data_IF_582705035277
#
_entry.id   IF_582705035277
#
_cell.length_a   1.000
_cell.length_b   1.000
_cell.length_c   1.000
_cell.angle_alpha   90.00
_cell.angle_beta   90.00
_cell.angle_gamma   90.00
#
_symmetry.space_group_name_H-M   'P 1'
#
loop_
_entity.id
_entity.type
_entity.pdbx_description
1 polymer ?
#
# COMPACT_ATOMS: atom_id res chain seq x y z
N UNK A 1 -58.57 87.43 -24.44
CA UNK A 1 -57.92 86.68 -22.91
C UNK A 1 -56.65 85.77 -23.65
N UNK A 2 -55.54 86.25 -22.56
CA UNK A 2 -54.40 85.55 -22.69
C UNK A 2 -54.30 84.31 -21.42
N UNK A 3 -53.79 82.39 -21.81
CA UNK A 3 -54.19 81.87 -21.42
C UNK A 3 -52.21 81.69 -21.02
N UNK A 4 -52.01 81.75 -19.60
CA UNK A 4 -50.67 81.63 -19.08
C UNK A 4 -50.99 80.15 -18.65
N UNK A 5 -49.65 79.09 -19.23
CA UNK A 5 -49.36 78.33 -19.09
C UNK A 5 -48.21 78.14 -18.12
N UNK A 6 -48.71 77.71 -16.76
CA UNK A 6 -47.10 77.08 -15.84
C UNK A 6 -47.25 76.15 -16.19
N UNK A 7 -46.00 75.56 -16.47
CA UNK A 7 -45.11 74.43 -16.59
C UNK A 7 -44.80 74.05 -14.88
N UNK A 8 -45.31 73.05 -14.25
CA UNK A 8 -44.49 72.51 -13.01
C UNK A 8 -43.71 71.95 -13.51
N UNK A 9 -42.36 71.82 -13.82
CA UNK A 9 -40.97 71.31 -13.40
C UNK A 9 -41.04 70.24 -12.42
N UNK A 10 -41.75 68.73 -12.50
CA UNK A 10 -41.62 67.90 -12.18
C UNK A 10 -39.86 67.27 -11.43
N UNK A 11 -39.39 67.58 -10.86
CA UNK A 11 -37.58 67.29 -10.81
C UNK A 11 -38.01 65.47 -10.20
N UNK A 12 -37.64 64.57 -10.89
CA UNK A 12 -37.82 63.61 -10.19
C UNK A 12 -36.43 63.18 -9.50
N UNK A 13 -36.07 63.07 -9.04
CA UNK A 13 -34.81 62.31 -7.84
C UNK A 13 -34.96 61.19 -7.79
N UNK A 14 -33.99 60.49 -8.68
CA UNK A 14 -33.72 59.20 -8.33
C UNK A 14 -32.32 59.01 -7.39
N UNK A 15 -33.23 58.84 -5.70
CA UNK A 15 -31.99 58.33 -4.49
C UNK A 15 -31.29 56.88 -5.20
N UNK A 16 -30.51 56.60 -5.19
CA UNK A 16 -29.91 55.69 -5.06
C UNK A 16 -28.92 55.18 -3.73
N UNK A 17 -29.45 55.09 -2.78
CA UNK A 17 -28.67 54.78 -1.75
C UNK A 17 -27.88 53.36 -1.29
N UNK A 18 -26.55 53.62 -1.22
CA UNK A 18 -25.65 52.36 -1.07
C UNK A 18 -25.57 52.04 0.44
N UNK A 19 -26.44 52.96 1.43
CA UNK A 19 -26.15 52.72 2.90
C UNK A 19 -26.73 51.39 3.40
N UNK A 20 -25.82 50.77 4.00
CA UNK A 20 -26.22 49.28 4.47
C UNK A 20 -26.96 49.53 5.58
N UNK A 21 -27.52 50.68 5.96
CA UNK A 21 -28.24 51.29 7.19
C UNK A 21 -29.55 51.66 6.58
N UNK A 22 -30.67 51.36 7.05
CA UNK A 22 -31.82 51.48 6.55
C UNK A 22 -32.31 52.53 7.72
N UNK A 23 -32.67 53.78 7.49
CA UNK A 23 -33.54 54.33 8.49
C UNK A 23 -34.84 54.48 8.52
N UNK A 24 -35.85 54.28 9.76
CA UNK A 24 -37.18 54.34 9.61
C UNK A 24 -37.70 55.82 9.53
N UNK A 25 -39.12 55.86 9.51
CA UNK A 25 -39.57 57.51 8.96
C UNK A 25 -39.42 57.80 10.48
N UNK A 26 -39.23 57.09 11.48
CA UNK A 26 -38.83 57.40 12.91
C UNK A 26 -37.45 57.70 13.25
N UNK A 27 -36.41 57.87 12.56
CA UNK A 27 -34.72 57.52 13.02
C UNK A 27 -34.67 56.62 13.86
N UNK A 28 -34.81 55.45 13.78
CA UNK A 28 -34.76 54.20 13.92
C UNK A 28 -33.28 53.47 13.29
N UNK A 29 -32.29 53.20 13.35
CA UNK A 29 -31.34 52.42 12.45
C UNK A 29 -31.52 50.63 12.43
N UNK A 30 -32.34 50.44 11.84
CA UNK A 30 -32.12 48.92 11.02
C UNK A 30 -30.77 48.33 10.32
N UNK A 31 -30.42 47.63 11.49
CA UNK A 31 -29.30 46.76 10.59
C UNK A 31 -29.68 45.67 9.79
N UNK A 32 -29.43 46.03 8.49
CA UNK A 32 -29.46 45.02 7.69
C UNK A 32 -28.48 44.08 7.70
N UNK A 33 -28.69 42.41 8.19
CA UNK A 33 -27.63 41.57 7.95
C UNK A 33 -27.68 41.05 6.84
N UNK A 34 -26.73 41.43 6.08
CA UNK A 34 -26.21 40.97 5.14
C UNK A 34 -25.18 40.10 5.13
N UNK A 35 -24.84 39.38 6.16
CA UNK A 35 -24.12 38.38 6.18
C UNK A 35 -24.92 37.05 5.56
N UNK A 36 -24.14 36.26 4.30
CA UNK A 36 -24.43 34.92 4.06
C UNK A 36 -24.41 33.74 4.97
N UNK A 37 -23.93 33.75 6.37
CA UNK A 37 -23.67 33.49 7.63
C UNK A 37 -24.11 33.52 8.64
N UNK A 38 -24.82 32.71 9.53
CA UNK A 38 -25.48 32.99 10.81
C UNK A 38 -25.02 32.35 11.82
N UNK A 39 -24.76 33.00 12.84
CA UNK A 39 -24.38 32.14 13.91
C UNK A 39 -25.48 32.02 15.08
N UNK A 40 -25.17 30.45 15.28
CA UNK A 40 -26.44 30.44 16.29
C UNK A 40 -25.43 29.58 17.78
N UNK A 41 -25.52 30.33 18.36
CA UNK A 41 -24.56 29.95 19.82
C UNK A 41 -23.48 30.00 19.45
N UNK A 42 -22.73 28.64 19.57
CA UNK A 42 -21.16 28.93 19.25
C UNK A 42 -20.99 28.45 17.47
N UNK A 43 -22.15 28.02 16.74
CA UNK A 43 -22.19 27.55 15.86
C UNK A 43 -22.41 28.18 15.03
N UNK A 44 -21.89 28.38 13.24
CA UNK A 44 -21.77 28.64 12.08
C UNK A 44 -22.59 28.01 11.11
N UNK A 45 -23.41 28.43 10.88
CA UNK A 45 -24.37 27.46 9.35
C UNK A 45 -24.40 28.97 8.10
N UNK A 46 -24.57 28.36 7.09
CA UNK A 46 -24.81 28.46 6.22
C UNK A 46 -26.53 29.16 5.61
N UNK A 47 -26.48 30.82 5.48
CA UNK A 47 -27.99 30.79 5.25
C UNK A 47 -29.06 30.45 4.60
N UNK A 48 -28.02 29.85 3.31
CA UNK A 48 -28.39 29.63 1.92
C UNK A 48 -28.23 28.03 2.10
N UNK A 49 -29.31 27.36 1.55
CA UNK A 49 -29.69 26.12 1.64
C UNK A 49 -29.20 24.94 0.45
N UNK A 50 -28.04 25.83 -0.14
CA UNK A 50 -27.41 25.42 -1.27
C UNK A 50 -26.14 24.92 -0.52
N UNK A 51 -25.19 24.81 -1.52
CA UNK A 51 -23.67 24.08 -1.35
C UNK A 51 -22.95 25.15 -1.18
N UNK A 52 -21.77 24.71 -0.55
CA UNK A 52 -20.58 25.46 -0.33
C UNK A 52 -19.36 25.42 -1.39
N UNK A 53 -19.17 25.82 -2.42
CA UNK A 53 -17.89 25.95 -3.24
C UNK A 53 -16.99 27.37 -2.96
N UNK A 54 -15.64 26.28 -2.96
CA UNK A 54 -14.09 27.01 -3.12
C UNK A 54 -14.02 26.60 -4.07
N UNK A 55 -13.52 27.95 -4.87
CA UNK A 55 -13.03 28.25 -5.87
C UNK A 55 -13.65 27.51 -7.18
N UNK A 56 -15.08 27.31 -7.56
CA UNK A 56 -16.24 27.31 -7.92
C UNK A 56 -17.27 27.93 -8.37
N UNK A 57 -18.20 28.12 -9.33
CA UNK A 57 -19.26 28.75 -9.11
C UNK A 57 -20.45 27.88 -9.38
N UNK A 58 -20.22 26.60 -9.46
CA UNK A 58 -21.22 25.94 -9.74
C UNK A 58 -20.60 24.38 -9.37
N UNK A 59 -21.22 24.47 -7.24
CA UNK A 59 -20.81 23.51 -6.68
C UNK A 59 -21.61 21.83 -7.00
N UNK A 60 -21.32 21.02 -7.07
CA UNK A 60 -21.81 19.63 -7.14
C UNK A 60 -21.82 18.82 -6.15
N UNK A 61 -21.30 19.10 -5.11
CA UNK A 61 -21.23 18.59 -4.02
C UNK A 61 -21.73 19.34 -3.07
N UNK A 62 -22.47 19.23 -1.74
CA UNK A 62 -22.70 19.79 -0.56
C UNK A 62 -21.24 21.05 -0.07
N UNK A 63 -20.32 19.93 0.32
CA UNK A 63 -18.70 21.20 0.13
C UNK A 63 -18.04 20.54 -1.36
N UNK A 64 -17.77 21.84 -2.08
CA UNK A 64 -16.60 20.94 -3.45
C UNK A 64 -15.50 22.00 -3.45
N UNK A 65 -14.76 21.97 -3.18
CA UNK A 65 -13.10 22.86 -3.60
C UNK A 65 -12.63 22.00 -4.81
N UNK A 66 -12.32 23.04 -5.55
CA UNK A 66 -11.41 22.99 -6.55
C UNK A 66 -9.71 22.80 -6.73
N UNK A 67 -9.35 23.52 -5.41
CA UNK A 67 -7.99 23.22 -4.66
C UNK A 67 -7.54 22.45 -3.54
N UNK A 68 -6.84 22.05 -3.17
CA UNK A 68 -6.12 21.43 -2.04
C UNK A 68 -7.07 21.92 -0.91
N UNK A 69 -7.29 20.26 0.15
CA UNK A 69 -8.02 20.51 1.33
C UNK A 69 -6.97 20.25 2.44
N UNK A 70 -6.61 20.98 3.09
CA UNK A 70 -5.77 20.12 4.97
C UNK A 70 -6.36 20.17 5.86
N UNK A 71 -6.31 19.38 6.03
CA UNK A 71 -7.08 18.59 7.40
C UNK A 71 -5.58 18.69 8.34
N UNK A 72 -5.91 20.03 9.36
CA UNK A 72 -4.67 19.50 10.32
C UNK A 72 -4.89 18.81 11.50
N UNK A 73 -6.30 18.51 11.93
CA UNK A 73 -6.68 18.01 12.76
C UNK A 73 -6.42 15.95 13.05
N UNK A 74 -6.32 15.31 11.34
CA UNK A 74 -5.82 13.98 11.11
C UNK A 74 -4.64 14.08 11.35
N UNK A 75 -3.48 14.31 11.96
CA UNK A 75 -2.15 13.94 12.21
C UNK A 75 -1.75 14.23 11.17
N UNK A 76 -0.50 15.03 11.48
CA UNK A 76 0.84 15.02 10.11
C UNK A 76 1.32 13.84 9.81
N UNK A 77 1.85 13.62 8.67
CA UNK A 77 2.51 12.51 7.76
C UNK A 77 3.71 13.29 7.15
N UNK A 78 4.92 12.97 7.55
CA UNK A 78 6.03 12.77 6.96
C UNK A 78 6.17 12.84 5.97
N UNK A 79 5.56 11.32 5.57
CA UNK A 79 6.39 9.94 4.40
C UNK A 79 5.41 9.70 3.59
N UNK A 80 3.91 10.79 3.84
CA UNK A 80 2.65 10.80 2.55
C UNK A 80 2.13 9.16 2.66
N UNK A 81 2.28 8.41 3.65
CA UNK A 81 2.28 7.04 3.51
C UNK A 81 0.73 6.84 4.20
N UNK A 82 0.20 7.52 4.39
CA UNK A 82 -1.81 7.20 5.43
C UNK A 82 -2.86 7.58 4.22
N UNK A 83 -3.95 6.94 4.27
CA UNK A 83 -4.91 6.85 3.84
C UNK A 83 -6.01 7.41 4.29
N UNK A 84 -6.83 8.20 3.39
CA UNK A 84 -8.20 8.48 3.98
C UNK A 84 -9.14 7.84 4.54
N UNK A 85 -9.60 7.18 5.60
CA UNK A 85 -10.40 6.12 5.54
C UNK A 85 -11.72 7.08 6.87
N UNK A 86 -13.03 6.14 6.34
CA UNK A 86 -14.18 6.91 7.31
C UNK A 86 -14.64 5.97 8.08
N UNK A 87 -15.00 5.81 9.41
CA UNK A 87 -15.51 5.12 10.37
C UNK A 87 -17.01 5.14 9.99
N UNK A 88 -17.83 4.36 10.69
CA UNK A 88 -18.94 3.58 10.58
C UNK A 88 -20.31 4.83 10.87
N UNK A 89 -20.08 6.15 11.34
CA UNK A 89 -20.35 6.88 11.37
C UNK A 89 -20.30 8.17 9.74
N UNK A 90 -18.89 7.78 9.16
CA UNK A 90 -18.70 8.88 8.48
C UNK A 90 -17.27 10.08 8.74
N UNK A 91 -17.29 9.52 10.13
CA UNK A 91 -15.77 10.43 10.37
C UNK A 91 -14.62 10.53 9.60
N UNK A 92 -14.01 11.45 8.98
CA UNK A 92 -12.96 10.91 8.02
C UNK A 92 -11.66 10.64 9.29
N UNK A 93 -10.63 9.92 9.28
CA UNK A 93 -9.96 9.75 9.91
C UNK A 93 -8.88 9.15 8.98
N UNK A 94 -7.32 8.34 9.42
CA UNK A 94 -6.21 8.26 8.35
C UNK A 94 -6.02 6.60 9.35
N UNK A 95 -5.57 5.83 8.35
CA UNK A 95 -4.85 4.51 8.58
C UNK A 95 -3.51 4.32 7.61
N UNK A 96 -2.16 3.96 8.22
CA UNK A 96 -1.34 3.35 7.77
C UNK A 96 -1.75 2.55 6.57
N UNK A 97 -0.95 2.75 5.36
CA UNK A 97 -0.96 1.90 4.07
C UNK A 97 -0.46 0.61 4.87
N UNK A 98 0.61 0.23 5.40
CA UNK A 98 0.29 -1.19 5.75
C UNK A 98 -0.42 -1.61 6.40
N UNK A 99 -0.93 -1.09 7.29
CA UNK A 99 -2.05 -1.48 8.25
C UNK A 99 -3.52 -1.83 7.29
N UNK A 100 -4.06 -1.81 6.48
CA UNK A 100 -4.60 -2.15 5.28
C UNK A 100 -4.24 -3.32 4.73
N UNK A 101 -2.94 -3.93 4.69
CA UNK A 101 -2.02 -4.84 4.11
C UNK A 101 -1.87 -6.39 5.38
N UNK A 102 -2.64 -5.89 6.63
CA UNK A 102 -2.15 -6.52 7.87
C UNK A 102 -2.83 -8.42 7.91
N UNK A 103 -3.67 -7.98 6.96
CA UNK A 103 -4.94 -9.20 6.95
C UNK A 103 -4.78 -9.92 5.55
N UNK A 104 -4.30 -11.63 6.23
CA UNK A 104 -4.12 -12.69 4.86
C UNK A 104 -3.97 -12.05 3.66
N UNK A 105 -2.83 -11.39 3.27
CA UNK A 105 -2.74 -10.42 2.34
C UNK A 105 -1.22 -11.12 2.04
N UNK A 106 -1.44 -12.24 0.87
CA UNK A 106 -0.58 -12.83 0.23
C UNK A 106 0.69 -11.95 -0.63
N UNK A 107 2.11 -11.81 0.60
CA UNK A 107 3.13 -10.95 0.22
C UNK A 107 4.15 -11.34 -0.33
N UNK A 108 4.70 -10.70 -1.53
CA UNK A 108 5.74 -11.34 -2.14
C UNK A 108 7.00 -10.83 -2.09
N UNK A 109 8.35 -11.13 -1.57
CA UNK A 109 9.18 -11.26 -1.65
C UNK A 109 10.40 -11.77 -3.15
N UNK A 110 10.91 -10.91 -3.44
CA UNK A 110 11.42 -10.73 -4.68
C UNK A 110 13.01 -10.41 -4.81
N UNK A 111 14.03 -11.41 -5.56
CA UNK A 111 15.66 -11.47 -5.25
C UNK A 111 15.81 -10.36 -6.43
N UNK A 112 16.56 -9.41 -6.35
CA UNK A 112 17.08 -8.18 -7.16
C UNK A 112 18.04 -8.66 -8.18
N UNK A 113 18.84 -9.16 -8.40
CA UNK A 113 19.83 -9.50 -8.52
C UNK A 113 20.61 -11.12 -8.50
N UNK A 114 20.81 -11.63 -9.90
CA UNK A 114 21.46 -12.79 -9.99
C UNK A 114 22.54 -13.07 -8.69
N UNK A 115 22.21 -14.53 -8.41
CA UNK A 115 23.29 -15.34 -6.65
C UNK A 115 23.59 -16.53 -7.47
N UNK A 116 25.08 -16.57 -7.49
CA UNK A 116 25.85 -17.36 -7.64
C UNK A 116 26.67 -17.95 -6.67
N UNK A 117 26.91 -19.65 -6.70
CA UNK A 117 27.49 -19.72 -5.44
C UNK A 117 28.08 -21.64 -6.19
N UNK A 118 29.48 -21.46 -5.78
CA UNK A 118 29.92 -22.91 -6.23
C UNK A 118 30.08 -23.47 -4.72
N UNK A 119 29.41 -23.29 -3.55
CA UNK A 119 29.66 -23.65 -2.09
C UNK A 119 28.71 -24.90 -2.20
N UNK A 120 29.35 -26.65 -1.80
CA UNK A 120 29.19 -27.52 -1.60
C UNK A 120 28.51 -28.11 -0.69
N UNK A 121 29.58 -27.46 0.54
CA UNK A 121 29.63 -28.13 2.04
C UNK A 121 28.55 -27.10 2.58
N UNK A 122 28.50 -25.52 3.04
CA UNK A 122 27.23 -25.03 3.09
C UNK A 122 26.05 -24.32 1.99
N UNK A 123 25.00 -24.14 2.61
CA UNK A 123 23.88 -23.37 2.38
C UNK A 123 24.57 -21.93 2.09
N UNK A 124 23.88 -21.31 1.12
CA UNK A 124 23.54 -19.48 1.02
C UNK A 124 22.63 -19.45 0.96
N UNK A 125 22.05 -18.66 1.78
CA UNK A 125 20.91 -17.61 2.01
C UNK A 125 20.80 -16.81 0.47
N UNK A 126 19.58 -17.17 -0.07
CA UNK A 126 19.44 -16.27 -0.70
C UNK A 126 18.56 -15.03 -0.64
N UNK A 127 19.24 -13.69 -1.29
CA UNK A 127 19.00 -12.50 -0.51
C UNK A 127 17.33 -12.08 -0.75
N UNK A 128 17.09 -11.33 0.69
CA UNK A 128 15.49 -10.89 0.03
C UNK A 128 14.45 -12.26 -0.25
N UNK A 129 14.91 -13.02 -0.30
CA UNK A 129 14.02 -14.69 -0.24
C UNK A 129 13.52 -14.97 0.76
N UNK A 130 13.26 -14.12 1.82
CA UNK A 130 12.52 -13.59 3.68
C UNK A 130 11.78 -13.57 4.02
N UNK A 131 11.24 -13.96 5.44
CA UNK A 131 9.52 -13.55 5.47
C UNK A 131 9.77 -13.99 6.84
N UNK A 132 9.54 -12.32 8.33
CA UNK A 132 9.95 -12.17 8.91
C UNK A 132 8.27 -13.36 9.67
N UNK A 133 8.78 -13.93 10.54
CA UNK A 133 7.28 -14.97 11.34
C UNK A 133 7.39 -14.44 13.29
N UNK A 134 5.86 -14.43 13.78
CA UNK A 134 5.65 -14.61 14.81
C UNK A 134 5.18 -16.14 15.35
N UNK A 135 5.76 -16.03 16.28
CA UNK A 135 5.37 -17.54 17.01
C UNK A 135 3.96 -17.54 17.75
N UNK A 136 3.58 -18.61 16.97
CA UNK A 136 2.33 -19.33 17.43
C UNK A 136 1.39 -19.09 16.19
N UNK A 137 1.67 -18.38 15.30
CA UNK A 137 1.06 -18.29 13.86
C UNK A 137 1.75 -19.04 12.72
N UNK A 138 0.82 -20.05 12.35
CA UNK A 138 0.86 -20.21 11.18
C UNK A 138 0.99 -19.76 9.83
N UNK A 139 2.14 -19.81 8.64
CA UNK A 139 2.17 -19.15 7.49
C UNK A 139 2.02 -20.21 6.67
N UNK A 140 1.50 -20.29 5.75
CA UNK A 140 2.04 -20.98 4.47
C UNK A 140 2.63 -20.40 3.20
N UNK A 141 3.65 -20.49 2.73
CA UNK A 141 5.11 -20.06 1.79
C UNK A 141 5.00 -20.62 0.76
N UNK A 142 5.49 -20.01 -0.12
CA UNK A 142 5.61 -20.89 -1.94
C UNK A 142 6.91 -20.05 -2.72
N UNK A 143 8.25 -20.31 -2.40
CA UNK A 143 9.00 -20.42 -3.33
C UNK A 143 9.34 -20.59 -4.94
N UNK A 144 9.08 -19.42 -6.05
CA UNK A 144 10.01 -19.63 -7.10
C UNK A 144 11.31 -19.62 -7.78
N UNK A 145 12.27 -20.55 -7.98
CA UNK A 145 12.98 -19.96 -8.17
C UNK A 145 14.12 -20.60 -9.06
N UNK A 146 13.81 -19.43 -10.42
CA UNK A 146 14.63 -19.73 -11.59
C UNK A 146 16.12 -19.93 -11.58
N UNK A 147 16.89 -20.90 -11.48
CA UNK A 147 18.53 -20.51 -11.77
C UNK A 147 18.40 -21.58 -13.20
N UNK A 148 20.51 -20.87 -12.97
CA UNK A 148 20.68 -22.33 -14.04
C UNK A 148 22.33 -22.79 -13.66
N UNK A 149 22.57 -23.67 -14.21
CA UNK A 149 23.81 -24.37 -14.01
C UNK A 149 24.71 -24.34 -14.77
N UNK A 150 25.98 -24.18 -14.51
CA UNK A 150 27.50 -23.90 -15.21
C UNK A 150 27.74 -25.34 -16.29
N UNK A 151 27.35 -26.59 -15.64
CA UNK A 151 26.84 -27.40 -16.47
C UNK A 151 25.62 -28.64 -16.62
N UNK A 152 26.05 -30.11 -17.01
CA UNK A 152 24.79 -30.78 -17.04
C UNK A 152 25.02 -31.71 -15.57
N UNK A 153 26.04 -31.66 -14.94
CA UNK A 153 26.93 -32.50 -14.05
C UNK A 153 26.67 -31.92 -12.97
N UNK A 154 26.38 -30.84 -12.75
CA UNK A 154 26.37 -29.70 -11.92
C UNK A 154 25.17 -29.50 -11.23
N UNK A 155 24.32 -30.43 -9.78
CA UNK A 155 23.38 -30.19 -9.02
C UNK A 155 23.57 -29.12 -8.42
N UNK A 156 22.52 -29.34 -7.72
CA UNK A 156 21.65 -28.65 -6.27
C UNK A 156 21.27 -29.14 -5.27
N UNK A 157 21.08 -28.27 -3.95
CA UNK A 157 20.05 -28.63 -2.89
C UNK A 157 19.55 -27.49 -2.68
N UNK A 158 18.04 -27.32 -2.77
CA UNK A 158 17.01 -25.99 -2.06
C UNK A 158 16.72 -26.37 -0.65
N UNK A 159 16.52 -25.92 -0.09
CA UNK A 159 15.54 -25.78 1.43
C UNK A 159 15.62 -24.68 1.86
N UNK A 160 15.04 -24.55 3.33
CA UNK A 160 14.62 -23.20 4.00
C UNK A 160 15.49 -23.80 5.50
N UNK A 161 15.41 -22.32 5.92
CA UNK A 161 16.37 -22.39 7.25
C UNK A 161 15.26 -21.08 8.28
N UNK A 162 15.48 -21.27 9.53
CA UNK A 162 13.80 -20.14 9.75
C UNK A 162 14.66 -20.42 12.05
N UNK A 163 13.37 -20.11 12.42
CA UNK A 163 13.71 -20.48 14.06
C UNK A 163 12.78 -21.20 14.50
N UNK A 164 13.19 -21.07 16.07
CA UNK A 164 12.35 -22.66 16.25
C UNK A 164 10.54 -22.60 15.73
N UNK A 165 10.65 -23.94 15.83
CA UNK A 165 9.33 -23.84 15.09
C UNK A 165 8.44 -25.66 15.80
N UNK A 166 7.47 -25.34 15.97
CA UNK A 166 6.40 -26.25 16.21
C UNK A 166 5.59 -27.29 15.25
N UNK A 167 5.70 -27.01 14.33
CA UNK A 167 5.64 -27.64 12.91
C UNK A 167 5.83 -27.13 11.84
N UNK A 168 6.43 -27.76 11.06
CA UNK A 168 7.07 -27.65 9.55
C UNK A 168 6.57 -28.85 8.54
N UNK A 169 6.17 -28.43 7.62
CA UNK A 169 5.76 -29.47 6.68
C UNK A 169 6.31 -29.27 4.90
N UNK A 170 7.27 -29.33 4.36
CA UNK A 170 7.63 -28.82 2.99
C UNK A 170 7.60 -29.58 1.79
N UNK A 171 8.01 -29.10 1.05
CA UNK A 171 8.28 -30.03 -0.50
C UNK A 171 9.38 -29.30 -0.88
N UNK A 172 10.74 -29.46 -1.26
CA UNK A 172 11.37 -29.25 -2.52
C UNK A 172 11.51 -29.90 -3.44
N UNK A 173 10.96 -28.96 -4.82
CA UNK A 173 11.13 -30.09 -5.79
C UNK A 173 12.29 -29.12 -6.92
N UNK A 174 13.25 -29.55 -7.82
CA UNK A 174 14.17 -28.97 -8.72
C UNK A 174 14.47 -30.08 -9.82
N UNK A 175 14.44 -29.15 -11.47
CA UNK A 175 14.92 -29.63 -11.96
C UNK A 175 16.15 -30.83 -12.33
N UNK A 176 15.84 -32.10 -12.32
CA UNK A 176 16.94 -32.97 -12.55
C UNK A 176 17.47 -33.26 -13.84
N UNK A 177 16.62 -33.19 -14.78
CA UNK A 177 17.00 -33.55 -16.47
C UNK A 177 15.61 -32.60 -17.19
N UNK A 178 15.74 -32.47 -18.34
CA UNK A 178 14.23 -32.13 -19.12
C UNK A 178 12.97 -33.09 -18.87
N UNK A 179 13.51 -33.84 -18.28
CA UNK A 179 11.84 -34.35 -18.58
C UNK A 179 11.91 -35.27 -17.03
N UNK A 180 12.49 -35.04 -16.00
CA UNK A 180 12.28 -35.45 -14.84
C UNK A 180 12.52 -34.34 -13.60
N UNK A 181 12.33 -34.35 -11.90
CA UNK A 181 12.68 -33.91 -11.46
C UNK A 181 13.39 -34.40 -9.82
N UNK A 182 13.86 -33.71 -9.10
CA UNK A 182 14.05 -34.01 -7.83
C UNK A 182 12.66 -33.50 -6.67
N UNK A 183 12.31 -34.31 -5.87
CA UNK A 183 11.28 -34.12 -5.05
C UNK A 183 11.13 -34.64 -3.92
N UNK A 184 11.70 -33.71 -3.11
CA UNK A 184 11.67 -33.99 -1.28
C UNK A 184 10.29 -33.79 -0.79
N UNK A 185 9.83 -34.31 0.45
CA UNK A 185 9.19 -34.06 1.60
C UNK A 185 10.19 -33.96 2.87
N UNK A 186 9.66 -32.70 3.16
CA UNK A 186 10.32 -32.10 4.63
C UNK A 186 9.88 -31.76 5.82
N UNK A 187 10.51 -32.18 6.94
CA UNK A 187 9.82 -31.52 7.94
C UNK A 187 11.27 -31.04 9.32
N UNK A 188 12.19 -30.55 8.69
CA UNK A 188 13.29 -30.38 9.01
C UNK A 188 13.71 -28.98 8.47
N UNK A 189 14.22 -28.24 8.70
CA UNK A 189 15.30 -27.24 8.23
C UNK A 189 16.54 -28.14 7.23
N UNK A 190 16.96 -27.25 6.45
CA UNK A 190 18.51 -27.73 5.33
C UNK A 190 17.98 -29.13 5.25
N UNK A 191 17.61 -29.78 4.74
CA UNK A 191 16.39 -30.79 4.11
C UNK A 191 17.03 -30.75 2.60
N UNK A 192 17.04 -31.58 1.26
CA UNK A 192 18.27 -32.74 1.87
C UNK A 192 19.67 -32.32 2.20
N UNK A 193 20.30 -33.22 2.93
CA UNK A 193 21.71 -33.11 3.36
C UNK A 193 22.23 -33.00 2.07
N UNK A 194 21.87 -33.55 0.90
CA UNK A 194 23.01 -33.84 -0.65
C UNK A 194 21.88 -33.51 -1.43
N UNK A 195 23.12 -32.59 -2.77
CA UNK A 195 22.51 -32.17 -3.86
C UNK A 195 22.29 -33.41 -4.78
N UNK A 196 21.26 -32.89 -5.42
CA UNK A 196 21.20 -33.53 -6.85
C UNK A 196 22.52 -33.70 -7.55
N UNK A 197 23.23 -34.48 -8.56
CA UNK A 197 24.25 -33.98 -9.50
C UNK A 197 23.71 -33.98 -10.74
N UNK A 198 22.34 -33.47 -10.71
CA UNK A 198 22.08 -33.28 -12.16
C UNK A 198 21.07 -31.91 -12.86
N UNK A 199 21.46 -30.80 -13.65
CA UNK A 199 20.80 -30.09 -13.73
C UNK A 199 20.58 -29.84 -15.34
N UNK A 200 20.01 -29.19 -15.98
CA UNK A 200 19.62 -28.66 -16.95
C UNK A 200 20.63 -27.57 -17.15
N UNK A 201 21.71 -27.39 -18.60
CA UNK A 201 22.59 -26.34 -18.74
C UNK A 201 22.26 -24.84 -18.75
N UNK A 202 20.80 -25.28 -19.67
CA UNK A 202 19.84 -23.89 -19.16
C UNK A 202 18.87 -23.49 -18.47
N UNK A 203 17.91 -23.04 -18.55
CA UNK A 203 16.74 -22.58 -17.14
C UNK A 203 16.88 -24.04 -16.51
N UNK A 204 16.48 -23.71 -15.45
CA UNK A 204 15.92 -24.51 -14.42
C UNK A 204 14.96 -23.98 -13.30
N UNK A 205 14.34 -24.87 -12.66
CA UNK A 205 13.44 -24.23 -11.82
C UNK A 205 14.01 -25.04 -10.46
N UNK A 206 13.27 -24.05 -9.23
CA UNK A 206 14.04 -24.93 -8.16
C UNK A 206 12.27 -24.16 -7.25
N UNK A 207 11.12 -25.38 -6.81
CA UNK A 207 10.04 -24.94 -6.38
C UNK A 207 10.08 -25.49 -4.61
N UNK A 208 10.08 -24.68 -3.37
CA UNK A 208 9.62 -24.78 -2.05
C UNK A 208 8.25 -24.30 -1.88
N UNK A 209 7.43 -25.48 -1.47
CA UNK A 209 6.57 -24.42 -0.63
C UNK A 209 6.06 -25.61 0.41
N UNK A 210 5.12 -24.43 1.40
CA UNK A 210 4.91 -25.66 2.43
C UNK A 210 4.32 -24.49 3.99
N UNK A 211 4.21 -25.02 5.08
CA UNK A 211 3.72 -24.82 6.03
C UNK A 211 4.46 -24.86 7.01
N UNK A 212 4.61 -23.60 7.81
CA UNK A 212 5.68 -23.29 9.36
C UNK A 212 4.33 -23.05 10.49
N UNK A 213 4.58 -23.21 11.68
CA UNK A 213 4.22 -22.78 13.02
C UNK A 213 5.38 -22.66 13.42
N UNK A 214 6.00 -21.24 13.88
CA UNK A 214 7.35 -20.98 14.92
C UNK A 214 6.88 -21.09 15.97
N UNK A 215 7.79 -21.50 16.73
CA UNK A 215 7.41 -21.40 18.32
C UNK A 215 8.87 -20.30 19.04
N UNK A 216 9.19 -19.57 18.28
CA UNK A 216 9.81 -18.39 18.80
C UNK A 216 9.89 -17.17 17.21
N UNK A 217 9.85 -16.15 17.80
CA UNK A 217 10.15 -15.10 16.80
C UNK A 217 11.54 -15.10 15.48
N UNK A 218 11.23 -14.47 14.58
CA UNK A 218 12.54 -14.76 13.38
C UNK A 218 11.94 -14.43 12.32
N UNK A 219 12.83 -15.23 11.37
CA UNK A 219 13.17 -14.45 9.88
C UNK A 219 12.64 -16.57 9.57
N UNK A 220 12.12 -16.45 8.22
CA UNK A 220 12.22 -17.55 7.80
C UNK A 220 12.73 -17.52 6.18
N UNK A 221 13.57 -18.01 5.60
CA UNK A 221 15.05 -17.61 4.59
C UNK A 221 14.95 -19.19 3.98
N UNK A 222 14.61 -18.61 2.23
CA UNK A 222 15.20 -19.29 1.61
C UNK A 222 17.05 -19.62 1.61
N UNK A 223 17.23 -20.94 1.14
CA UNK A 223 18.72 -21.17 0.86
C UNK A 223 19.13 -22.60 -0.21
N UNK A 224 20.25 -22.77 -0.90
CA UNK A 224 20.87 -23.38 -1.68
C UNK A 224 22.39 -23.52 -1.47
N UNK A 225 22.60 -24.74 -2.37
CA UNK A 225 24.23 -25.49 -2.52
C UNK A 225 24.40 -25.82 -3.50
N UNK A 226 25.57 -25.47 -4.57
CA UNK A 226 25.80 -26.31 -5.67
C UNK A 226 26.38 -27.84 -5.12
N UNK A 227 26.01 -29.15 -6.11
CA UNK A 227 26.65 -29.91 -5.80
C UNK A 227 28.30 -30.32 -6.04
N UNK A 228 28.68 -29.50 -6.96
CA UNK A 228 30.08 -29.16 -7.78
C UNK A 228 31.25 -27.95 -7.13
N UNK A 229 31.93 -28.08 -6.53
CA UNK A 229 32.95 -26.47 -6.26
C UNK A 229 32.76 -26.10 -7.73
N UNK A 230 34.05 -25.07 -7.43
CA UNK A 230 34.79 -24.35 -8.28
C UNK A 230 35.13 -25.01 -9.21
N UNK A 231 35.40 -25.09 -10.94
CA UNK A 231 34.85 -23.87 -11.55
C UNK A 231 33.65 -23.97 -11.50
N UNK A 232 32.78 -24.56 -11.12
CA UNK A 232 30.95 -24.83 -11.74
C UNK A 232 30.34 -24.23 -10.54
N UNK A 233 29.44 -23.51 -10.93
CA UNK A 233 28.58 -22.68 -9.87
C UNK A 233 26.69 -23.00 -10.16
N UNK A 234 26.04 -22.83 -9.10
CA UNK A 234 24.69 -22.58 -9.03
C UNK A 234 23.95 -21.59 -9.58
N UNK A 235 23.69 -20.57 -10.38
CA UNK A 235 23.26 -18.94 -10.25
C UNK A 235 21.94 -19.27 -10.29
N UNK A 236 21.05 -18.62 -9.14
CA UNK A 236 19.51 -18.00 -9.20
C UNK A 236 19.86 -16.77 -9.81
N UNK A 237 18.44 -16.86 -10.69
CA UNK A 237 18.55 -15.79 -11.20
C UNK A 237 17.85 -14.38 -10.71
N UNK A 238 17.94 -13.49 -11.06
CA UNK A 238 17.16 -12.23 -10.52
C UNK A 238 15.46 -12.21 -10.75
N UNK A 239 14.56 -11.74 -9.92
CA UNK A 239 12.97 -12.10 -10.06
C UNK A 239 12.44 -13.30 -9.03
N UNK A 240 13.75 -14.43 -9.30
CA UNK A 240 12.85 -15.12 -8.06
C UNK A 240 12.50 -14.61 -7.22
N UNK A 241 11.02 -15.43 -6.72
CA UNK A 241 10.26 -15.14 -5.75
C UNK A 241 9.35 -15.90 -4.26
N UNK A 242 9.40 -15.27 -3.60
CA UNK A 242 8.97 -15.94 -1.97
C UNK A 242 7.40 -15.23 -1.76
N UNK A 243 6.21 -16.33 -1.87
CA UNK A 243 5.23 -15.85 -1.57
C UNK A 243 4.88 -16.41 -0.21
N UNK A 244 4.02 -15.59 1.06
CA UNK A 244 4.17 -15.77 2.23
C UNK A 244 2.65 -15.28 2.69
N UNK A 245 1.93 -16.15 3.67
CA UNK A 245 0.91 -15.37 3.94
C UNK A 245 0.06 -16.14 5.37
#
# INVERSE_FOLDING_TARGET
MKYTFIFILIVLFKIQSTAQIVVDPKGTKISLDTSKWKSVGNDMYSKNSGKIGIGTASPSAQLHTTGDVRFEGIGTSTSNNKILTADASGNITTRLASDLLSGNVRSVAVLASDLSTSSVTSLVDIPNLSFNVTAGITYRFYATIPFTSSNQTNGSRWTINGPATSFLSYTSRYTFSSNSETYNYANIYNFPTDANNNSNAGGNLAIIQGMITPSANGTVTVRFASELGTPNSITVKKGATLEYW
#
